data_IF_807085403322
#
_entry.id   IF_807085403322
#
_cell.length_a   1.000
_cell.length_b   1.000
_cell.length_c   1.000
_cell.angle_alpha   90.00
_cell.angle_beta   90.00
_cell.angle_gamma   90.00
#
_symmetry.space_group_name_H-M   'P 1'
#
loop_
_entity.id
_entity.type
_entity.pdbx_description
1 polymer ?
#
# COMPACT_ATOMS: atom_id res chain seq x y z
N UNK A 1 14.93 2.70 2.27
CA UNK A 1 13.93 3.76 2.23
C UNK A 1 14.21 4.64 0.61
N UNK A 2 12.90 4.48 0.25
CA UNK A 2 12.86 5.00 -1.40
C UNK A 2 12.82 6.69 -1.25
N UNK A 3 12.42 7.05 -2.46
CA UNK A 3 12.61 8.42 -2.47
C UNK A 3 11.03 9.02 -2.56
N UNK A 4 11.12 10.37 -2.18
CA UNK A 4 10.31 11.17 -1.18
C UNK A 4 9.36 10.44 -0.63
N UNK A 5 9.50 10.27 0.47
CA UNK A 5 8.47 9.88 1.25
C UNK A 5 9.16 10.44 2.38
N UNK A 6 7.77 10.58 3.47
CA UNK A 6 7.68 11.35 4.09
C UNK A 6 6.85 10.81 5.52
N UNK A 7 7.99 10.72 6.36
CA UNK A 7 7.57 10.40 8.32
C UNK A 7 7.40 11.65 9.00
N UNK A 8 5.75 11.78 9.60
CA UNK A 8 5.35 11.94 10.77
C UNK A 8 6.69 11.92 11.83
N UNK A 9 5.76 12.69 13.04
CA UNK A 9 6.76 12.66 14.21
C UNK A 9 6.37 11.21 14.74
N UNK A 10 7.44 10.57 15.50
CA UNK A 10 7.53 9.47 16.31
C UNK A 10 7.44 8.21 15.71
N UNK A 11 7.81 7.99 14.32
CA UNK A 11 7.66 7.03 13.55
C UNK A 11 8.67 5.94 13.85
N UNK A 12 8.08 4.94 14.55
CA UNK A 12 9.38 3.76 14.66
C UNK A 12 9.34 2.51 13.61
N UNK A 13 10.65 2.23 13.21
CA UNK A 13 10.70 1.28 11.66
C UNK A 13 11.64 -0.09 12.21
N UNK A 14 11.25 -1.15 12.11
CA UNK A 14 12.25 -1.90 12.85
C UNK A 14 13.41 -2.32 11.47
N UNK A 15 13.82 -3.43 12.02
CA UNK A 15 15.17 -3.88 10.60
C UNK A 15 14.35 -4.32 9.57
N UNK A 16 15.39 -3.87 8.70
CA UNK A 16 15.23 -4.51 7.51
C UNK A 16 13.66 -4.81 6.56
N UNK A 17 12.84 -3.38 7.23
CA UNK A 17 11.51 -2.68 6.54
C UNK A 17 11.97 -2.28 5.22
N UNK A 18 11.13 -2.88 4.42
CA UNK A 18 11.22 -1.80 3.02
C UNK A 18 10.25 -1.09 2.51
N UNK A 19 11.09 0.29 2.46
CA UNK A 19 10.25 1.47 2.12
C UNK A 19 10.22 2.02 0.58
N UNK A 20 9.09 1.94 -0.11
CA UNK A 20 8.90 2.34 -1.42
C UNK A 20 8.84 3.69 -1.68
N UNK A 21 9.18 4.32 -2.72
CA UNK A 21 9.09 5.97 -3.17
C UNK A 21 7.72 6.12 -2.92
N UNK A 22 7.56 7.40 -2.65
CA UNK A 22 6.49 7.95 -2.42
C UNK A 22 5.64 7.81 -1.08
N UNK A 23 6.09 7.31 -0.35
CA UNK A 23 5.56 6.57 1.05
C UNK A 23 5.09 7.68 2.38
N UNK A 24 3.97 7.78 2.67
CA UNK A 24 3.76 8.67 3.77
C UNK A 24 3.42 7.63 4.88
N UNK A 25 4.28 8.00 5.84
CA UNK A 25 3.84 7.35 7.21
C UNK A 25 3.45 8.54 8.67
N UNK A 26 2.21 8.43 8.51
CA UNK A 26 1.89 9.28 9.85
C UNK A 26 2.30 9.16 11.32
N UNK A 27 2.27 10.34 11.95
CA UNK A 27 2.58 10.04 12.98
C UNK A 27 2.64 9.03 13.94
N UNK A 28 3.31 8.30 14.88
CA UNK A 28 3.52 7.21 15.99
C UNK A 28 3.25 5.94 15.25
N UNK A 29 3.12 5.79 13.79
CA UNK A 29 3.14 4.74 13.34
C UNK A 29 4.50 3.50 13.39
N UNK A 30 3.96 2.21 13.96
CA UNK A 30 5.09 1.59 14.01
C UNK A 30 5.11 0.23 13.30
N UNK A 31 6.52 0.08 12.53
CA UNK A 31 6.44 -1.07 11.30
C UNK A 31 7.17 -1.99 12.13
N UNK A 32 7.03 -3.16 12.22
CA UNK A 32 7.88 -4.49 12.81
C UNK A 32 8.49 -5.15 11.61
N UNK A 33 9.85 -5.49 11.71
CA UNK A 33 10.94 -5.88 11.39
C UNK A 33 10.40 -6.82 9.78
N UNK A 34 11.01 -6.57 8.80
CA UNK A 34 10.36 -7.40 7.69
C UNK A 34 9.15 -6.83 6.71
N UNK A 35 8.69 -5.89 7.33
CA UNK A 35 7.30 -5.49 6.17
C UNK A 35 8.13 -4.67 5.65
N UNK A 36 6.81 -4.83 4.19
CA UNK A 36 7.25 -4.02 2.72
C UNK A 36 6.16 -3.20 2.50
N UNK A 37 6.46 -2.51 2.32
CA UNK A 37 5.47 -0.95 2.51
C UNK A 37 5.35 -0.50 0.76
N UNK A 38 4.81 -0.67 -0.17
CA UNK A 38 4.45 -0.55 -1.27
C UNK A 38 4.60 1.63 -1.47
N UNK A 39 4.90 1.62 -2.62
CA UNK A 39 4.92 3.06 -3.40
C UNK A 39 3.64 3.46 -3.37
N UNK A 40 3.55 4.70 -2.78
CA UNK A 40 2.37 5.44 -2.65
C UNK A 40 1.71 4.98 -1.60
N UNK A 41 1.70 4.54 -0.74
CA UNK A 41 0.72 3.87 0.34
C UNK A 41 0.77 5.14 1.19
N UNK A 42 0.13 5.44 2.12
CA UNK A 42 -0.35 6.63 3.03
C UNK A 42 -0.61 5.54 4.64
N UNK A 43 0.20 5.51 5.34
CA UNK A 43 -0.17 4.86 6.30
C UNK A 43 -0.60 6.05 7.89
N UNK A 44 -1.57 6.04 8.00
CA UNK A 44 -2.30 6.76 8.91
C UNK A 44 -1.43 7.23 10.26
N UNK A 45 -2.00 7.93 11.03
CA UNK A 45 -1.55 8.01 12.01
C UNK A 45 -1.84 7.15 13.33
N UNK A 46 -0.58 6.35 14.33
CA UNK A 46 -1.14 5.45 14.67
C UNK A 46 -1.40 4.32 14.92
N UNK A 47 -0.54 3.88 13.43
CA UNK A 47 -1.30 2.23 12.46
C UNK A 47 -0.18 1.85 13.18
N UNK A 48 -0.28 0.49 13.90
CA UNK A 48 0.85 -0.92 13.96
C UNK A 48 0.56 -1.47 12.50
N UNK A 49 1.98 -1.91 12.46
CA UNK A 49 1.98 -2.90 10.67
C UNK A 49 3.17 -3.75 11.37
N UNK A 50 1.79 -5.10 11.02
CA UNK A 50 2.87 -5.94 11.19
C UNK A 50 2.95 -7.29 9.73
N UNK A 51 2.21 -6.37 8.61
CA UNK A 51 2.16 -7.33 7.83
C UNK A 51 2.58 -6.50 6.25
N UNK A 52 3.15 -6.89 5.02
CA UNK A 52 3.00 -6.14 4.04
C UNK A 52 1.94 -5.21 3.77
N UNK A 53 2.46 -3.60 3.23
CA UNK A 53 1.16 -2.60 2.76
C UNK A 53 1.20 -2.63 1.14
N UNK A 54 0.05 -3.11 0.55
CA UNK A 54 -0.09 -2.99 -0.92
C UNK A 54 0.39 -1.49 -1.55
N UNK A 55 1.03 -1.57 -2.44
CA UNK A 55 1.50 0.08 -3.03
C UNK A 55 -0.22 0.94 -3.31
N UNK A 56 -0.45 1.95 -2.82
CA UNK A 56 -0.99 2.81 -4.05
C UNK A 56 -2.46 3.13 -3.04
N UNK A 57 -2.08 2.51 -1.24
CA UNK A 57 -3.56 2.29 -0.81
C UNK A 57 -2.95 3.00 0.24
N UNK A 58 -4.24 3.66 0.95
CA UNK A 58 -4.39 3.85 2.41
C UNK A 58 -4.57 2.94 3.49
N UNK A 59 -3.71 2.90 4.44
CA UNK A 59 -4.00 1.48 5.42
C UNK A 59 -4.23 1.67 7.05
N UNK A 60 -4.76 1.48 7.56
CA UNK A 60 -5.04 2.24 9.17
C UNK A 60 -5.94 1.12 10.51
N UNK A 61 -5.24 1.82 10.98
CA UNK A 61 -5.43 1.20 12.22
C UNK A 61 -4.90 -0.21 13.50
N UNK A 62 -5.53 -1.04 13.77
CA UNK A 62 -4.85 -1.78 14.91
C UNK A 62 -5.62 -3.25 14.64
N UNK A 63 -5.81 -4.29 14.08
CA UNK A 63 -4.94 -5.05 13.17
C UNK A 63 -5.22 -3.90 11.68
N UNK A 64 -3.90 -3.12 11.31
CA UNK A 64 -4.16 -2.73 10.04
C UNK A 64 -5.23 -2.97 9.09
N UNK A 65 -5.32 -2.48 8.28
CA UNK A 65 -6.36 -2.87 7.08
C UNK A 65 -6.80 -1.96 5.92
N UNK A 66 -6.25 -2.28 4.77
CA UNK A 66 -6.17 -1.69 3.28
C UNK A 66 -7.82 -0.82 3.10
N UNK A 67 -7.97 0.24 3.55
CA UNK A 67 -9.17 1.09 3.37
C UNK A 67 -9.58 1.01 1.67
N UNK A 68 -9.06 2.32 0.96
CA UNK A 68 -9.09 2.49 -0.07
C UNK A 68 -7.68 2.70 -0.81
N UNK A 69 -7.66 3.22 -2.23
CA UNK A 69 -6.93 3.71 -2.43
C UNK A 69 -6.38 4.92 -2.21
N UNK A 70 -5.29 5.44 -2.20
CA UNK A 70 -4.12 7.05 -2.25
C UNK A 70 -4.55 7.91 -3.31
N UNK A 71 -6.02 8.13 -3.70
CA UNK A 71 -6.51 8.54 -4.92
C UNK A 71 -6.05 10.03 -5.21
N UNK A 72 -5.64 10.78 -3.66
CA UNK A 72 -5.03 11.99 -4.13
C UNK A 72 -3.66 11.92 -4.64
N UNK A 73 -3.02 11.59 -3.94
CA UNK A 73 -1.34 11.45 -4.30
C UNK A 73 -1.25 10.80 -5.27
N UNK A 74 -1.74 9.77 -6.14
CA UNK A 74 -1.53 9.56 -7.27
C UNK A 74 -2.06 10.22 -8.33
N UNK A 75 -2.95 10.92 -8.02
CA UNK A 75 -4.04 12.33 -8.92
C UNK A 75 -2.73 13.17 -9.40
N UNK A 76 -2.19 14.03 -7.64
CA UNK A 76 -1.28 14.55 -7.76
C UNK A 76 0.03 14.33 -8.66
N UNK A 77 0.44 12.80 -8.78
CA UNK A 77 1.33 12.33 -9.02
C UNK A 77 1.19 12.23 -10.94
N UNK A 78 -0.09 13.21 -11.56
CA UNK A 78 -0.47 12.66 -12.54
C UNK A 78 -0.78 11.08 -13.48
N UNK A 79 -1.33 10.19 -12.06
CA UNK A 79 -1.55 9.13 -12.09
C UNK A 79 -3.47 9.16 -12.53
N UNK A 80 -3.73 9.47 -13.71
CA UNK A 80 -5.09 9.81 -14.19
C UNK A 80 -5.61 9.10 -14.67
N UNK A 81 -7.10 9.40 -15.27
CA UNK A 81 -7.91 8.10 -16.59
C UNK A 81 -7.50 6.95 -16.41
N UNK A 82 -7.27 6.13 -17.59
CA UNK A 82 -7.06 5.09 -17.67
C UNK A 82 -6.09 4.42 -16.84
N UNK A 83 -5.36 5.01 -16.23
CA UNK A 83 -3.95 4.66 -15.59
C UNK A 83 -4.43 4.27 -14.36
N UNK A 84 -5.12 5.29 -13.76
CA UNK A 84 -6.32 5.02 -12.05
C UNK A 84 -7.05 4.07 -12.61
N UNK A 85 -7.72 4.03 -13.75
CA UNK A 85 -8.97 2.86 -13.56
C UNK A 85 -8.21 1.95 -13.27
N UNK A 86 -7.24 1.23 -14.28
CA UNK A 86 -6.72 -0.33 -14.03
C UNK A 86 -6.19 -0.56 -12.47
N UNK A 87 -5.50 0.57 -11.74
CA UNK A 87 -4.75 0.58 -10.42
C UNK A 87 -6.42 0.28 -9.73
N UNK A 88 -7.24 0.87 -9.97
CA UNK A 88 -8.61 0.61 -9.15
C UNK A 88 -9.14 -0.72 -9.09
N UNK A 89 -8.81 -0.82 -10.78
CA UNK A 89 -9.59 -2.54 -11.07
C UNK A 89 -8.80 -3.77 -10.17
N UNK A 90 -7.65 -3.45 -10.28
CA UNK A 90 -6.43 -3.86 -9.30
C UNK A 90 -6.59 -4.29 -7.74
N UNK A 91 -6.91 -2.91 -7.30
CA UNK A 91 -7.33 -2.97 -6.23
C UNK A 91 -8.96 -3.59 -5.14
N UNK A 92 -9.47 -3.52 -6.66
CA UNK A 92 -11.07 -4.23 -6.32
C UNK A 92 -10.78 -5.92 -6.21
N UNK A 93 -9.74 -6.40 -7.11
CA UNK A 93 -10.00 -8.15 -7.41
C UNK A 93 -9.00 -8.43 -5.95
N UNK A 94 -7.70 -7.43 -5.67
CA UNK A 94 -6.97 -7.89 -4.37
C UNK A 94 -7.81 -7.87 -3.36
N UNK A 95 -8.73 -7.15 -3.15
CA UNK A 95 -9.96 -7.04 -2.01
C UNK A 95 -10.37 -8.63 -2.24
N UNK A 96 -11.10 -8.81 -3.20
CA UNK A 96 -11.51 -10.27 -3.23
C UNK A 96 -10.68 -11.72 -3.48
N UNK A 97 -9.43 -11.50 -3.22
CA UNK A 97 -8.65 -12.36 -3.41
C UNK A 97 -8.60 -12.97 -5.05
N UNK A 98 -8.54 -11.91 -5.99
CA UNK A 98 -8.62 -12.77 -7.27
C UNK A 98 -7.57 -11.93 -7.58
N UNK A 99 -6.75 -12.56 -8.73
CA UNK A 99 -5.68 -12.45 -9.53
C UNK A 99 -5.76 -11.24 -10.48
N UNK A 100 -4.26 -10.60 -10.67
CA UNK A 100 -4.07 -9.17 -11.35
C UNK A 100 -3.83 -9.18 -12.70
N UNK A 101 -3.72 -11.03 -12.85
CA UNK A 101 -2.18 -11.31 -13.95
C UNK A 101 -2.87 -10.92 -15.47
N UNK A 102 -3.95 -11.11 -15.95
CA UNK A 102 -4.68 -10.37 -17.05
C UNK A 102 -4.62 -8.64 -17.34
N UNK A 103 -4.82 -7.86 -16.00
CA UNK A 103 -4.88 -6.43 -16.48
C UNK A 103 -3.56 -5.98 -17.65
N UNK A 104 -4.07 -5.03 -17.86
CA UNK A 104 -3.38 -3.71 -18.94
C UNK A 104 -2.00 -3.60 -18.08
N UNK A 105 -0.95 -3.85 -18.55
CA UNK A 105 0.73 -2.90 -18.35
C UNK A 105 0.98 -2.03 -18.59
N UNK A 106 0.17 -0.97 -17.57
CA UNK A 106 0.38 0.50 -17.61
C UNK A 106 1.78 0.04 -16.28
N UNK A 107 2.42 0.97 -16.28
CA UNK A 107 3.76 1.50 -15.41
C UNK A 107 3.67 1.20 -14.03
N UNK A 108 2.37 1.29 -13.38
CA UNK A 108 1.97 1.40 -11.95
C UNK A 108 1.87 -0.37 -12.08
N UNK A 109 0.89 -0.77 -13.36
CA UNK A 109 0.77 -2.47 -12.54
C UNK A 109 1.47 -3.36 -13.16
N UNK A 110 2.71 -3.03 -13.62
CA UNK A 110 3.77 -3.66 -14.13
C UNK A 110 4.28 -3.72 -12.63
N UNK A 111 4.74 -2.88 -11.74
CA UNK A 111 5.33 -2.31 -10.52
C UNK A 111 4.33 -3.39 -9.67
N UNK A 112 3.70 -3.49 -9.48
CA UNK A 112 2.49 -3.96 -8.73
C UNK A 112 2.52 -5.10 -8.87
N UNK A 113 2.56 -5.69 -10.01
CA UNK A 113 2.82 -7.55 -10.46
C UNK A 113 4.34 -7.88 -9.68
N UNK A 114 5.25 -7.05 -9.88
CA UNK A 114 6.78 -7.48 -9.66
C UNK A 114 6.99 -7.33 -8.08
N UNK A 115 6.22 -6.18 -7.61
CA UNK A 115 6.02 -6.30 -6.36
C UNK A 115 5.16 -7.43 -5.19
N UNK A 116 4.36 -8.35 -6.11
CA UNK A 116 3.32 -9.26 -5.12
C UNK A 116 4.27 -10.29 -5.54
N UNK A 117 5.23 -10.49 -6.42
CA UNK A 117 5.57 -11.79 -7.31
C UNK A 117 7.04 -11.62 -5.75
N UNK A 118 7.42 -10.80 -5.60
CA UNK A 118 8.63 -10.97 -4.15
C UNK A 118 7.65 -11.58 -2.87
N UNK A 119 8.58 -13.11 -2.42
CA UNK A 119 7.66 -13.53 -1.61
C UNK A 119 7.87 -12.37 -0.29
N UNK A 120 6.64 -12.18 0.36
CA UNK A 120 6.57 -11.46 1.76
C UNK A 120 6.66 -12.73 3.20
N UNK A 121 7.76 -12.05 3.92
CA UNK A 121 8.25 -12.77 4.98
C UNK A 121 7.20 -12.87 5.97
N UNK A 122 5.63 -12.06 6.34
CA UNK A 122 5.12 -11.66 6.92
C UNK A 122 3.27 -11.86 6.69
N UNK A 123 3.54 -11.75 4.87
CA UNK A 123 1.97 -11.53 4.37
C UNK A 123 1.74 -10.27 4.45
N UNK A 124 0.43 -10.17 3.68
CA UNK A 124 -0.01 -8.94 3.47
C UNK A 124 -1.55 -8.97 4.61
N UNK A 125 -1.26 -7.18 4.85
CA UNK A 125 -2.55 -7.03 5.32
C UNK A 125 -3.72 -7.34 4.82
N UNK A 126 -4.86 -7.40 5.49
CA UNK A 126 -5.95 -7.41 5.10
C UNK A 126 -7.07 -6.12 4.79
N UNK A 127 -8.13 -6.36 4.22
CA UNK A 127 -8.97 -5.20 3.89
C UNK A 127 -9.63 -4.74 4.45
N UNK A 128 -10.46 -3.62 4.45
CA UNK A 128 -11.31 -3.19 5.12
C UNK A 128 -12.49 -3.78 4.81
N UNK A 129 -13.22 -5.06 5.28
CA UNK A 129 -14.70 -5.21 4.95
C UNK A 129 -15.79 -3.81 4.32
N UNK A 130 -16.32 -3.90 3.92
CA UNK A 130 -17.51 -2.62 3.88
C UNK A 130 -18.71 -3.56 5.02
N UNK A 131 -19.78 -2.26 5.56
CA UNK A 131 -20.73 -3.20 6.06
C UNK A 131 -21.64 -3.88 5.58
N UNK A 132 -21.63 -4.81 5.38
CA UNK A 132 -23.07 -5.20 4.79
C UNK A 132 -24.58 -4.41 5.17
N UNK A 133 -24.97 -3.64 4.40
CA UNK A 133 -26.29 -3.43 5.08
C UNK A 133 -27.13 -3.24 4.46
#
# INVERSE_FOLDING_TARGET
IGNHTIFANNVAIGGFVQIDDRVFMGGTVVAHQFCRIGSYAIVQGTTGLNKDVIPFCLIAGYPAKHYRLNTIGLRRAGITGDRYKVINTAFRLLKKNESIAHLEDTPEIVYLKEWLAVKSNRGLHGFRELDSK
#
